data_IF_477806944118
#
_entry.id   IF_477806944118
#
_cell.length_a   1.000
_cell.length_b   1.000
_cell.length_c   1.000
_cell.angle_alpha   90.00
_cell.angle_beta   90.00
_cell.angle_gamma   90.00
#
_symmetry.space_group_name_H-M   'P 1'
#
loop_
_entity.id
_entity.type
_entity.pdbx_description
1 polymer ?
#
# COMPACT_ATOMS: atom_id res chain seq x y z
N UNK A 1 -13.96 30.61 58.11
CA UNK A 1 -13.18 29.24 57.67
C UNK A 1 -14.01 28.53 56.80
N UNK A 2 -15.23 28.31 56.10
CA UNK A 2 -15.93 27.62 55.49
C UNK A 2 -15.73 28.16 53.83
N UNK A 3 -15.78 30.00 53.94
CA UNK A 3 -15.72 30.38 52.75
C UNK A 3 -15.09 30.56 52.06
N UNK A 4 -13.66 30.23 52.33
CA UNK A 4 -12.58 30.08 51.84
C UNK A 4 -11.94 28.50 51.01
N UNK A 5 -12.33 27.51 51.82
CA UNK A 5 -12.57 26.57 50.83
C UNK A 5 -13.38 26.53 49.41
N UNK A 6 -14.48 26.88 49.53
CA UNK A 6 -15.38 26.81 48.89
C UNK A 6 -14.86 27.65 47.55
N UNK A 7 -14.31 28.84 47.70
CA UNK A 7 -13.80 29.35 46.84
C UNK A 7 -12.61 28.26 46.18
N UNK A 8 -11.84 27.74 46.86
CA UNK A 8 -10.31 27.02 46.74
C UNK A 8 -11.30 25.80 45.77
N UNK A 9 -12.45 25.35 46.25
CA UNK A 9 -13.48 24.13 45.58
C UNK A 9 -13.79 24.87 43.64
N UNK A 10 -14.10 25.74 43.89
CA UNK A 10 -14.37 26.40 42.44
C UNK A 10 -13.24 26.79 41.98
N UNK A 11 -12.28 27.40 42.30
CA UNK A 11 -10.97 27.24 41.66
C UNK A 11 -10.35 26.27 41.03
N UNK A 12 -10.42 25.06 42.01
CA UNK A 12 -9.74 23.61 41.14
C UNK A 12 -10.84 23.20 40.39
N UNK A 13 -12.11 23.54 40.49
CA UNK A 13 -13.61 22.98 39.37
C UNK A 13 -13.08 23.64 37.99
N UNK A 14 -12.49 24.60 38.15
CA UNK A 14 -11.79 25.77 36.98
C UNK A 14 -11.07 25.50 36.21
N UNK A 15 -9.82 25.19 36.50
CA UNK A 15 -8.53 24.12 36.45
C UNK A 15 -8.80 23.13 35.93
N UNK A 16 -9.70 22.06 36.50
CA UNK A 16 -9.71 20.76 36.09
C UNK A 16 -10.73 20.89 34.58
N UNK A 17 -12.05 22.44 34.25
CA UNK A 17 -12.73 21.94 33.24
C UNK A 17 -11.63 23.19 31.95
N UNK A 18 -10.81 23.87 32.22
CA UNK A 18 -9.25 24.33 31.61
C UNK A 18 -8.62 23.34 30.94
N UNK A 19 -8.57 22.66 31.84
CA UNK A 19 -7.55 21.07 31.53
C UNK A 19 -7.97 19.88 30.28
N UNK A 20 -9.96 20.49 30.51
CA UNK A 20 -10.74 19.14 29.79
C UNK A 20 -10.75 20.37 28.10
N UNK A 21 -10.67 21.87 28.39
CA UNK A 21 -10.73 22.45 26.84
C UNK A 21 -9.62 21.88 26.31
N UNK A 22 -8.40 22.06 27.33
CA UNK A 22 -6.95 22.06 26.44
C UNK A 22 -6.80 20.72 25.71
N UNK A 23 -7.06 19.41 26.92
CA UNK A 23 -6.86 18.35 26.18
C UNK A 23 -7.78 17.86 24.75
N UNK A 24 -8.83 18.64 25.08
CA UNK A 24 -9.82 18.55 23.67
C UNK A 24 -9.48 19.50 22.05
N UNK A 25 -8.68 20.31 22.68
CA UNK A 25 -8.36 21.18 21.72
C UNK A 25 -6.90 20.40 20.78
N UNK A 26 -6.25 19.80 21.97
CA UNK A 26 -4.65 19.00 21.79
C UNK A 26 -5.51 17.14 20.89
N UNK A 27 -6.36 16.99 20.98
CA UNK A 27 -6.73 15.86 20.25
C UNK A 27 -7.61 16.57 19.28
N UNK A 28 -8.42 17.43 19.06
CA UNK A 28 -8.50 18.00 17.59
C UNK A 28 -7.50 18.47 17.08
N UNK A 29 -6.33 18.40 17.43
CA UNK A 29 -5.04 18.91 16.79
C UNK A 29 -4.42 17.88 15.96
N UNK A 30 -4.31 16.48 16.77
CA UNK A 30 -3.93 15.46 15.91
C UNK A 30 -4.74 14.81 15.55
N UNK A 31 -5.88 14.79 15.16
CA UNK A 31 -6.59 13.81 14.20
C UNK A 31 -6.89 15.10 12.99
N UNK A 32 -6.80 16.15 13.24
CA UNK A 32 -6.26 17.33 12.24
C UNK A 32 -5.36 17.35 11.59
N UNK A 33 -4.07 16.57 11.91
CA UNK A 33 -2.68 16.29 11.55
C UNK A 33 -2.60 14.87 10.85
N UNK A 34 -3.38 14.00 11.34
CA UNK A 34 -3.54 12.57 10.15
C UNK A 34 -4.51 12.75 9.53
N UNK A 35 -5.45 13.28 9.51
CA UNK A 35 -6.08 13.43 8.30
C UNK A 35 -5.58 14.16 7.27
N UNK A 36 -4.78 15.24 7.87
CA UNK A 36 -3.74 15.94 6.29
C UNK A 36 -2.88 15.09 5.98
N UNK A 37 -2.20 14.49 7.08
CA UNK A 37 -1.10 13.22 6.61
C UNK A 37 -1.69 12.52 5.63
N UNK A 38 -3.15 11.68 6.14
CA UNK A 38 -3.57 10.69 4.93
C UNK A 38 -4.59 11.25 3.94
N UNK A 39 -4.16 12.56 4.03
CA UNK A 39 -4.98 13.38 2.43
C UNK A 39 -3.77 13.51 1.86
N UNK A 40 -2.49 13.54 2.32
CA UNK A 40 -1.62 13.97 1.06
C UNK A 40 -1.16 12.47 1.03
N UNK A 41 -0.86 11.12 1.63
CA UNK A 41 -0.59 10.34 1.06
C UNK A 41 -1.90 9.73 -0.24
N UNK A 42 -2.49 9.85 0.54
CA UNK A 42 -3.83 9.47 -0.76
C UNK A 42 -3.70 10.19 -2.16
N UNK A 43 -3.61 11.41 -1.93
CA UNK A 43 -3.10 12.45 -3.17
C UNK A 43 -1.82 12.11 -4.15
N UNK A 44 -0.59 11.93 -3.01
CA UNK A 44 0.39 10.97 -3.89
C UNK A 44 -0.20 9.34 -4.20
N UNK A 45 -0.44 8.64 -4.00
CA UNK A 45 -0.67 7.25 -4.31
C UNK A 45 -1.76 7.87 -5.27
N UNK A 46 -3.08 8.24 -5.75
CA UNK A 46 -3.72 8.63 -6.73
C UNK A 46 -2.74 8.43 -7.63
N UNK A 47 -1.69 9.86 -7.76
CA UNK A 47 -0.39 9.77 -9.07
C UNK A 47 0.13 9.00 -9.42
N UNK A 48 0.72 8.20 -8.69
CA UNK A 48 1.40 7.04 -8.42
C UNK A 48 0.55 5.65 -9.42
N UNK A 49 -0.59 5.50 -8.70
CA UNK A 49 -1.93 4.68 -9.24
C UNK A 49 -1.92 5.07 -10.50
N UNK A 50 -2.09 6.35 -11.21
CA UNK A 50 -2.24 6.95 -12.12
C UNK A 50 -1.29 6.40 -13.50
N UNK A 51 -0.14 6.88 -12.75
CA UNK A 51 1.20 6.30 -14.01
C UNK A 51 1.52 4.69 -14.15
N UNK A 52 1.09 4.36 -12.69
CA UNK A 52 1.46 2.48 -12.60
C UNK A 52 0.59 1.64 -14.03
N UNK A 53 -0.85 2.45 -13.71
CA UNK A 53 -1.73 1.75 -14.78
C UNK A 53 -1.49 2.16 -16.49
N UNK A 54 -0.80 3.08 -16.70
CA UNK A 54 -0.39 3.32 -17.88
C UNK A 54 0.99 2.70 -17.72
N UNK A 55 1.70 2.79 -17.11
CA UNK A 55 3.19 1.70 -17.15
C UNK A 55 2.84 0.04 -17.47
N UNK A 56 1.71 -0.27 -16.91
CA UNK A 56 1.11 -1.68 -16.86
C UNK A 56 0.56 -1.79 -18.60
N UNK A 57 -0.48 -0.87 -18.75
CA UNK A 57 -0.76 -0.87 -19.91
C UNK A 57 0.13 -0.73 -21.47
N UNK A 58 1.04 -0.20 -21.02
CA UNK A 58 2.37 -0.01 -22.14
C UNK A 58 3.07 -1.32 -22.10
N UNK A 59 3.62 -2.43 -20.44
CA UNK A 59 4.16 -3.47 -20.54
C UNK A 59 3.33 -4.64 -21.18
N UNK A 60 1.74 -4.86 -21.40
CA UNK A 60 1.16 -5.35 -21.65
C UNK A 60 1.13 -5.45 -23.07
N UNK A 61 1.25 -4.44 -23.70
CA UNK A 61 1.29 -4.00 -25.11
C UNK A 61 2.90 -4.28 -25.36
N UNK A 62 3.83 -4.26 -24.78
CA UNK A 62 5.00 -4.64 -25.26
C UNK A 62 5.16 -5.96 -25.03
N UNK A 63 4.62 -7.25 -23.91
CA UNK A 63 4.74 -8.18 -23.73
C UNK A 63 4.32 -8.89 -24.97
N UNK A 64 2.73 -8.21 -25.71
CA UNK A 64 2.28 -9.04 -26.80
C UNK A 64 3.26 -8.59 -28.20
N UNK A 65 3.67 -7.49 -28.34
CA UNK A 65 5.30 -7.42 -29.02
C UNK A 65 6.11 -8.45 -29.14
N UNK A 66 6.58 -8.35 -27.83
CA UNK A 66 7.58 -9.47 -27.80
C UNK A 66 7.34 -10.97 -27.84
N UNK A 67 6.31 -11.13 -27.53
CA UNK A 67 5.92 -12.50 -28.02
C UNK A 67 5.47 -13.05 -29.65
N UNK A 68 4.85 -12.22 -30.32
CA UNK A 68 4.44 -12.12 -31.63
C UNK A 68 6.21 -12.02 -32.08
N UNK A 69 7.10 -10.77 -31.57
CA UNK A 69 8.31 -10.96 -32.11
C UNK A 69 9.32 -12.76 -32.25
N UNK A 70 9.24 -12.66 -31.20
CA UNK A 70 9.45 -14.04 -30.80
C UNK A 70 8.87 -15.10 -31.41
N UNK A 71 8.17 -15.17 -31.72
CA UNK A 71 7.02 -16.62 -32.64
C UNK A 71 7.77 -16.30 -34.00
N UNK A 72 7.86 -14.83 -34.27
CA UNK A 72 8.38 -15.17 -35.95
C UNK A 72 9.69 -15.31 -36.62
N UNK A 73 10.19 -14.82 -35.42
CA UNK A 73 11.89 -14.84 -35.01
C UNK A 73 12.33 -16.09 -35.13
N UNK A 74 11.61 -16.99 -34.01
CA UNK A 74 12.03 -18.44 -34.04
C UNK A 74 11.37 -19.22 -35.54
N UNK A 75 9.84 -19.04 -35.56
CA UNK A 75 9.40 -19.68 -36.87
C UNK A 75 10.40 -20.37 -37.76
N UNK A 76 11.42 -20.18 -38.76
CA UNK A 76 12.18 -20.42 -39.70
C UNK A 76 13.23 -21.58 -38.72
N UNK A 77 13.48 -21.61 -37.52
CA UNK A 77 14.02 -22.64 -36.99
C UNK A 77 13.24 -24.08 -36.22
N UNK A 78 12.12 -23.89 -35.90
CA UNK A 78 10.76 -24.53 -35.58
C UNK A 78 9.50 -24.85 -36.09
N UNK A 79 9.28 -24.58 -36.99
CA UNK A 79 8.16 -23.89 -37.26
C UNK A 79 7.20 -23.36 -36.49
N UNK A 80 5.86 -23.19 -37.46
CA UNK A 80 5.11 -21.97 -36.31
C UNK A 80 4.26 -22.75 -35.04
N UNK A 81 3.87 -23.98 -34.95
CA UNK A 81 3.92 -24.87 -33.64
C UNK A 81 4.70 -24.64 -32.84
N UNK A 82 5.95 -24.94 -33.26
CA UNK A 82 7.50 -25.04 -32.52
C UNK A 82 7.61 -24.35 -31.63
N UNK A 83 7.45 -22.87 -32.28
CA UNK A 83 7.80 -21.86 -31.87
C UNK A 83 6.70 -21.40 -30.87
N UNK A 84 5.56 -21.46 -30.76
CA UNK A 84 4.21 -20.95 -30.36
C UNK A 84 4.40 -21.77 -28.90
N UNK A 85 4.26 -23.12 -28.73
CA UNK A 85 4.99 -24.30 -28.12
C UNK A 85 6.57 -23.61 -27.07
N UNK A 86 7.32 -23.21 -27.57
CA UNK A 86 8.33 -23.30 -26.85
C UNK A 86 7.96 -21.42 -25.84
N UNK A 87 7.58 -20.48 -26.86
CA UNK A 87 7.68 -19.23 -26.01
C UNK A 87 6.56 -19.69 -25.34
N UNK A 88 5.84 -20.30 -25.34
CA UNK A 88 4.52 -19.92 -23.77
C UNK A 88 4.92 -20.96 -23.20
N UNK A 89 5.64 -22.08 -23.18
CA UNK A 89 6.18 -22.96 -22.25
C UNK A 89 7.93 -21.78 -21.22
N UNK A 90 8.73 -21.37 -21.85
CA UNK A 90 9.03 -20.37 -21.04
C UNK A 90 8.46 -19.01 -20.24
N UNK A 91 7.38 -18.42 -21.08
CA UNK A 91 6.66 -17.23 -20.76
C UNK A 91 5.85 -18.17 -19.05
N UNK A 92 5.23 -19.06 -18.99
CA UNK A 92 4.92 -20.04 -18.16
C UNK A 92 5.75 -20.20 -17.15
N UNK A 93 7.14 -20.56 -17.24
CA UNK A 93 8.05 -20.85 -16.37
C UNK A 93 8.35 -19.53 -15.58
N UNK A 94 8.37 -18.43 -16.31
CA UNK A 94 8.79 -16.83 -15.46
C UNK A 94 7.69 -16.86 -15.15
N UNK A 95 6.20 -16.98 -14.87
CA UNK A 95 4.74 -16.68 -14.23
C UNK A 95 5.56 -17.60 -13.08
N UNK A 96 6.08 -18.79 -13.29
CA UNK A 96 5.77 -19.76 -12.31
C UNK A 96 6.85 -19.23 -11.00
N UNK A 97 8.43 -18.81 -11.52
CA UNK A 97 9.16 -18.29 -10.81
C UNK A 97 8.70 -17.01 -9.69
N UNK A 98 8.52 -15.85 -10.96
CA UNK A 98 7.73 -15.15 -10.32
C UNK A 98 6.50 -15.11 -8.79
N UNK A 99 5.23 -16.00 -9.36
CA UNK A 99 4.27 -16.44 -8.22
C UNK A 99 5.23 -16.83 -7.32
N UNK A 100 6.23 -17.97 -7.21
CA UNK A 100 6.46 -18.33 -6.10
C UNK A 100 7.17 -17.39 -5.24
N UNK A 101 7.95 -16.89 -6.15
CA UNK A 101 8.66 -15.44 -5.19
C UNK A 101 7.64 -14.29 -4.27
N UNK A 102 6.58 -14.07 -5.29
CA UNK A 102 5.46 -13.74 -4.46
C UNK A 102 5.26 -14.11 -2.97
N UNK A 103 4.20 -15.21 -3.27
CA UNK A 103 3.58 -16.15 -2.11
C UNK A 103 5.12 -16.72 -0.59
N UNK A 104 6.10 -16.67 -1.08
CA UNK A 104 7.69 -16.87 -0.14
C UNK A 104 7.10 -15.25 0.67
N UNK A 105 7.22 -14.18 0.23
CA UNK A 105 7.09 -12.60 0.48
C UNK A 105 5.91 -12.65 1.29
N UNK A 106 4.76 -13.27 0.83
CA UNK A 106 3.71 -13.42 1.69
C UNK A 106 2.97 -13.46 2.82
N UNK A 107 3.89 -15.06 2.66
CA UNK A 107 3.89 -16.02 3.86
C UNK A 107 5.15 -14.97 5.10
N UNK A 108 6.13 -14.36 4.46
CA UNK A 108 7.20 -14.07 5.59
C UNK A 108 6.17 -12.66 6.00
N UNK A 109 5.53 -11.89 5.16
CA UNK A 109 4.80 -10.39 6.12
C UNK A 109 3.59 -10.97 7.00
N UNK A 110 3.05 -12.50 6.70
CA UNK A 110 1.74 -12.70 7.26
C UNK A 110 2.35 -13.35 8.72
N UNK A 111 3.65 -14.33 8.37
CA UNK A 111 4.11 -14.57 9.65
C UNK A 111 4.85 -13.19 10.46
N UNK A 112 5.31 -12.68 10.15
CA UNK A 112 5.43 -10.90 11.20
C UNK A 112 4.42 -10.80 11.85
N UNK A 113 3.15 -10.37 11.34
CA UNK A 113 2.01 -10.15 11.76
C UNK A 113 1.53 -10.62 12.91
N UNK A 114 1.32 -12.22 12.96
CA UNK A 114 1.27 -13.32 13.83
C UNK A 114 2.00 -13.47 15.09
N UNK A 115 3.54 -13.20 15.13
CA UNK A 115 3.96 -13.40 15.96
C UNK A 115 4.18 -11.61 16.34
N UNK A 116 3.15 -11.13 16.15
CA UNK A 116 3.03 -9.70 16.82
C UNK A 116 2.25 -9.89 17.82
N UNK A 117 1.04 -10.64 17.90
CA UNK A 117 -0.45 -11.34 18.36
C UNK A 117 0.06 -12.44 19.87
N UNK A 118 1.10 -12.59 19.17
CA UNK A 118 1.62 -14.12 20.70
C UNK A 118 2.37 -13.11 21.71
#
# INVERSE_FOLDING_TARGET
>A
MTDESEAARRSLLGDVEDLLVDARIWFDAEVAYQKTRAGFVAASLKQAIALLVVAAVLALVALIGLTVGLIISLMPLLGALGSTLLVTAALLLVALLITRSAAGRWRDAAGAIRESEE
#
